data_IF_624887787536
#
_entry.id   IF_624887787536
#
_cell.length_a   1.000
_cell.length_b   1.000
_cell.length_c   1.000
_cell.angle_alpha   90.00
_cell.angle_beta   90.00
_cell.angle_gamma   90.00
#
_symmetry.space_group_name_H-M   'P 1'
#
loop_
_entity.id
_entity.type
_entity.pdbx_description
1 polymer ?
#
# COMPACT_ATOMS: atom_id res chain seq x y z
N UNK A 1 10.18 -5.68 -10.38
CA UNK A 1 10.97 -5.81 -9.42
C UNK A 1 10.90 -4.66 -7.78
N UNK A 2 11.03 -3.72 -8.41
CA UNK A 2 11.23 -2.36 -7.58
C UNK A 2 10.27 -2.43 -6.48
N UNK A 3 9.11 -2.64 -6.88
CA UNK A 3 7.41 -2.77 -6.18
C UNK A 3 6.93 -3.78 -5.42
N UNK A 4 8.06 -4.88 -6.04
CA UNK A 4 7.38 -6.07 -4.99
C UNK A 4 8.42 -6.20 -3.63
N UNK A 5 10.16 -5.27 -4.35
CA UNK A 5 10.51 -5.36 -2.92
C UNK A 5 10.57 -4.13 -1.88
N UNK A 6 10.33 -3.11 -2.20
CA UNK A 6 9.37 -2.13 -1.64
C UNK A 6 8.21 -2.66 -0.68
N UNK A 7 7.14 -3.03 -1.32
CA UNK A 7 6.23 -4.30 -0.04
C UNK A 7 6.98 -5.24 0.86
N UNK A 8 7.94 -6.19 0.24
CA UNK A 8 8.74 -7.08 1.18
C UNK A 8 9.62 -6.44 2.48
N UNK A 9 10.10 -5.11 1.94
CA UNK A 9 10.99 -4.03 3.22
C UNK A 9 10.22 -3.16 3.89
N UNK A 10 8.61 -3.02 3.76
CA UNK A 10 7.74 -2.81 4.05
C UNK A 10 6.35 -3.74 5.26
N UNK A 11 6.79 -4.56 4.89
CA UNK A 11 6.08 -5.80 5.46
C UNK A 11 6.15 -6.83 6.63
N UNK A 12 6.98 -6.03 7.96
CA UNK A 12 8.16 -7.11 8.45
C UNK A 12 7.45 -8.21 9.02
N UNK A 13 6.40 -8.67 9.20
CA UNK A 13 5.41 -9.90 9.71
C UNK A 13 5.04 -10.66 8.32
N UNK A 14 5.08 -10.35 6.92
CA UNK A 14 4.18 -10.97 6.05
C UNK A 14 4.68 -10.97 4.35
N UNK A 15 5.29 -12.00 4.41
CA UNK A 15 5.67 -12.61 3.16
C UNK A 15 5.11 -12.60 1.99
N UNK A 16 5.61 -11.43 1.09
CA UNK A 16 4.61 -11.02 -0.02
C UNK A 16 3.97 -12.72 -0.85
N UNK A 17 4.68 -13.89 -0.86
CA UNK A 17 3.79 -14.73 -1.50
C UNK A 17 2.52 -15.02 -1.02
N UNK A 18 2.43 -15.14 0.22
CA UNK A 18 1.58 -15.48 1.43
C UNK A 18 0.48 -14.45 1.66
N UNK A 19 0.69 -13.66 0.75
CA UNK A 19 -0.63 -12.51 1.03
C UNK A 19 -1.54 -12.88 -0.02
N UNK A 20 -2.97 -13.13 0.23
CA UNK A 20 -4.57 -12.99 -0.34
C UNK A 20 -3.98 -12.00 -1.87
N UNK A 21 -4.54 -12.80 -2.91
CA UNK A 21 -4.15 -12.01 -4.28
C UNK A 21 -4.29 -11.35 -4.03
N UNK A 22 -5.94 -10.82 -3.82
CA UNK A 22 -6.13 -8.98 -3.84
C UNK A 22 -5.54 -8.24 -2.83
N UNK A 23 -5.19 -8.37 -1.73
CA UNK A 23 -4.13 -7.45 -1.45
C UNK A 23 -2.70 -7.64 -1.66
N UNK A 24 -2.26 -8.54 -2.29
CA UNK A 24 -0.61 -8.14 -3.19
C UNK A 24 -1.14 -7.32 -4.08
N UNK A 25 -2.18 -7.63 -4.84
CA UNK A 25 -2.00 -6.97 -6.14
C UNK A 25 -2.51 -5.12 -5.60
N UNK A 26 -3.45 -4.60 -4.76
CA UNK A 26 -4.01 -3.93 -4.66
C UNK A 26 -2.32 -3.19 -3.61
N UNK A 27 -1.56 -3.69 -2.70
CA UNK A 27 -0.65 -3.01 -2.77
C UNK A 27 0.91 -3.08 -3.72
N UNK A 28 0.28 -3.65 -4.87
CA UNK A 28 1.52 -3.30 -6.35
C UNK A 28 0.96 -2.08 -7.06
N UNK A 29 -0.25 -2.03 -7.33
CA UNK A 29 -0.71 -0.57 -7.28
C UNK A 29 -0.66 0.56 -6.98
N UNK A 30 -0.78 0.50 -5.41
CA UNK A 30 -0.62 1.63 -4.53
C UNK A 30 0.62 1.60 -4.42
N UNK A 31 1.48 0.68 -4.34
CA UNK A 31 2.84 1.22 -4.07
C UNK A 31 3.60 1.65 -5.81
N UNK A 32 3.05 1.35 -6.50
CA UNK A 32 3.75 2.23 -7.83
C UNK A 32 3.06 3.51 -7.67
N UNK A 33 1.93 3.50 -7.68
CA UNK A 33 1.53 5.19 -7.39
C UNK A 33 2.35 6.33 -6.40
N UNK A 34 2.55 5.98 -5.73
CA UNK A 34 3.41 6.42 -4.05
C UNK A 34 4.44 6.47 -5.04
N UNK A 35 5.21 5.49 -5.54
CA UNK A 35 6.60 5.76 -6.24
C UNK A 35 6.67 7.03 -7.48
N UNK A 36 5.78 6.77 -8.33
CA UNK A 36 5.77 7.65 -9.76
C UNK A 36 4.51 8.35 -9.80
N UNK A 37 3.58 8.51 -9.25
CA UNK A 37 2.30 9.30 -9.65
C UNK A 37 2.74 10.78 -8.69
N UNK A 38 3.54 11.86 -8.87
CA UNK A 38 3.75 12.92 -8.42
C UNK A 38 2.35 13.78 -7.88
N UNK A 39 1.56 13.69 -8.78
CA UNK A 39 0.47 14.37 -9.04
C UNK A 39 -0.87 14.03 -8.23
N UNK A 40 -1.15 12.85 -7.45
CA UNK A 40 -1.36 11.92 -6.86
C UNK A 40 -1.49 12.42 -5.42
N UNK A 41 -2.17 13.19 -4.78
CA UNK A 41 -2.06 12.90 -2.78
C UNK A 41 -2.15 11.86 -2.65
N UNK A 42 -1.00 11.58 -1.37
CA UNK A 42 -0.94 9.98 -1.04
C UNK A 42 -2.10 9.40 -0.04
N UNK A 43 -2.56 10.83 0.35
CA UNK A 43 -4.37 10.24 1.15
C UNK A 43 -4.88 9.34 0.58
N UNK A 44 -5.19 10.75 -0.68
CA UNK A 44 -6.24 9.74 -2.34
C UNK A 44 -6.00 8.28 -2.87
N UNK A 45 -4.56 8.11 -2.77
CA UNK A 45 -3.98 6.59 -3.01
C UNK A 45 -4.35 5.76 -1.84
N UNK A 46 -3.72 6.26 -0.93
CA UNK A 46 -4.25 4.93 0.63
C UNK A 46 -5.71 4.95 0.87
N UNK A 47 -6.04 5.95 0.72
CA UNK A 47 -8.20 5.66 0.62
C UNK A 47 -8.63 5.08 0.00
N UNK A 48 -8.46 5.22 -1.21
CA UNK A 48 -8.75 4.02 -2.47
C UNK A 48 -8.47 2.57 -2.38
N UNK A 49 -7.25 1.99 -1.91
CA UNK A 49 -6.14 1.20 -1.77
C UNK A 49 -7.07 0.39 -0.43
N UNK A 50 -7.39 1.50 0.58
CA UNK A 50 -8.18 0.42 1.64
C UNK A 50 -9.20 0.18 1.64
N UNK A 51 -10.57 1.11 0.92
CA UNK A 51 -11.99 1.19 0.03
C UNK A 51 -11.93 -0.06 -0.50
N UNK A 52 -10.96 -0.43 -1.64
CA UNK A 52 -10.67 -1.93 -2.36
C UNK A 52 -10.27 -2.78 -1.15
N UNK A 53 -9.76 -2.85 -0.74
CA UNK A 53 -9.25 -4.16 0.99
C UNK A 53 -10.19 -4.05 1.36
N UNK A 54 -11.21 -3.69 2.21
CA UNK A 54 -12.45 -3.46 2.45
C UNK A 54 -13.46 -4.49 1.52
N UNK A 55 -13.77 -3.64 0.47
CA UNK A 55 -14.72 -4.49 -0.66
C UNK A 55 -14.44 -6.02 -1.09
N UNK A 56 -12.94 -6.41 -1.68
CA UNK A 56 -12.70 -7.05 -2.33
C UNK A 56 -11.70 -7.83 -0.97
N UNK A 57 -11.09 -7.99 -0.24
CA UNK A 57 -10.48 -8.57 0.72
C UNK A 57 -11.57 -9.24 1.69
N UNK A 58 -10.68 -9.45 2.99
CA UNK A 58 -10.89 -10.15 3.98
C UNK A 58 -11.40 -9.24 5.13
N UNK A 59 -11.95 -9.66 6.67
CA UNK A 59 -12.24 -8.89 7.35
C UNK A 59 -10.79 -7.89 7.63
N UNK A 60 -9.33 -8.45 8.31
CA UNK A 60 -8.60 -7.51 8.46
C UNK A 60 -7.36 -6.79 7.39
N UNK A 61 -8.11 -6.85 5.73
CA UNK A 61 -7.29 -6.52 4.96
C UNK A 61 -7.47 -4.97 4.77
N UNK A 62 -8.79 -4.22 4.80
CA UNK A 62 -8.18 -3.28 5.07
C UNK A 62 -7.03 -2.40 6.05
N UNK A 63 -7.07 -3.07 7.40
CA UNK A 63 -5.71 -2.38 8.59
C UNK A 63 -4.49 -3.24 7.58
N UNK A 64 -4.65 -3.72 7.05
CA UNK A 64 -3.05 -4.75 6.52
C UNK A 64 -2.96 -3.20 5.10
N UNK A 65 -3.66 -3.05 4.77
CA UNK A 65 -3.08 -2.33 3.42
C UNK A 65 -3.21 -1.19 3.94
N UNK A 66 -3.55 -0.85 4.97
CA UNK A 66 -3.20 1.09 5.68
C UNK A 66 -1.96 0.50 6.43
N UNK A 67 -1.71 0.06 7.05
CA UNK A 67 -0.35 -0.50 7.80
C UNK A 67 0.90 -0.66 6.37
N UNK A 68 0.53 -1.12 5.97
CA UNK A 68 1.79 -1.61 4.98
C UNK A 68 2.16 -0.34 3.78
N UNK A 69 1.11 0.33 3.40
CA UNK A 69 0.74 1.76 2.18
C UNK A 69 1.24 2.74 3.19
N UNK A 70 0.97 2.97 4.54
CA UNK A 70 1.83 4.11 5.20
C UNK A 70 3.19 3.88 5.43
N UNK A 71 3.93 2.69 5.89
CA UNK A 71 5.15 2.84 5.76
C UNK A 71 6.01 2.95 4.16
N UNK A 72 5.26 2.13 3.44
CA UNK A 72 5.80 2.49 2.09
C UNK A 72 5.70 3.97 1.64
N UNK A 73 4.67 4.98 1.90
CA UNK A 73 4.97 6.24 1.83
C UNK A 73 5.79 7.06 2.47
N UNK A 74 5.96 6.42 3.72
CA UNK A 74 7.30 7.01 4.83
C UNK A 74 8.50 7.02 4.03
N UNK A 75 8.86 5.43 3.67
CA UNK A 75 10.26 4.68 2.74
C UNK A 75 10.15 5.39 1.64
N UNK A 76 9.25 6.01 0.86
CA UNK A 76 9.12 6.93 -0.22
C UNK A 76 9.41 8.52 -0.44
N UNK A 77 8.78 8.65 1.02
CA UNK A 77 9.19 10.26 1.36
C UNK A 77 8.47 10.58 1.02
N UNK A 78 6.70 10.25 0.32
CA UNK A 78 5.70 10.65 0.28
C UNK A 78 5.00 10.80 1.92
N UNK A 79 5.22 12.62 2.60
CA UNK A 79 4.41 13.05 3.44
C UNK A 79 3.35 13.80 3.18
N UNK A 80 2.26 13.67 3.09
CA UNK A 80 1.28 15.21 2.92
C UNK A 80 1.63 15.89 3.89
N UNK A 81 1.41 17.31 3.31
CA UNK A 81 1.81 18.56 3.66
C UNK A 81 1.26 18.89 4.65
N UNK A 82 -0.21 18.37 4.98
CA UNK A 82 -1.71 18.87 6.02
C UNK A 82 -2.02 18.17 6.57
N UNK A 83 -0.88 17.66 7.69
CA UNK A 83 -1.63 17.37 8.78
C UNK A 83 -0.84 18.32 10.25
#
# INVERSE_FOLDING_TARGET
ERVDELIRTSSTNWRLERMARVDRNLLRMAAYELLEQKSVPRAVILDEAIELAKLFGSEDSGAFVNGVLDRIAEEVGRIDVDR
#
